data_IF_786103266865
#
_entry.id   IF_786103266865
#
_cell.length_a   1.000
_cell.length_b   1.000
_cell.length_c   1.000
_cell.angle_alpha   90.00
_cell.angle_beta   90.00
_cell.angle_gamma   90.00
#
_symmetry.space_group_name_H-M   'P 1'
#
loop_
_entity.id
_entity.type
_entity.pdbx_description
1 polymer ?
#
# COMPACT_ATOMS: atom_id res chain seq x y z
N UNK A 1 -4.45 7.33 -14.83
CA UNK A 1 -4.17 6.53 -13.58
C UNK A 1 -2.67 6.37 -13.51
N UNK A 2 -2.62 6.83 -12.43
CA UNK A 2 -1.32 6.11 -11.79
C UNK A 2 -1.65 4.93 -11.87
N UNK A 3 -0.71 3.78 -12.15
CA UNK A 3 -0.71 2.14 -12.14
C UNK A 3 -0.14 2.35 -10.67
N UNK A 4 -1.16 1.69 -9.92
CA UNK A 4 -0.80 1.24 -8.47
C UNK A 4 0.08 0.21 -8.53
N UNK A 5 0.04 -0.64 -9.89
CA UNK A 5 0.31 -1.80 -9.62
C UNK A 5 2.24 -1.72 -9.89
N UNK A 6 2.39 -0.58 -10.45
CA UNK A 6 4.38 -0.48 -10.24
C UNK A 6 4.84 0.10 -8.89
N UNK A 7 3.72 0.30 -8.32
CA UNK A 7 4.50 0.41 -6.49
C UNK A 7 4.06 -1.07 -5.73
N UNK A 8 3.40 -1.80 -6.32
CA UNK A 8 2.94 -2.96 -5.60
C UNK A 8 4.08 -3.78 -6.31
N UNK A 9 4.70 -3.78 -7.15
CA UNK A 9 5.85 -4.46 -8.02
C UNK A 9 7.20 -4.05 -7.25
N UNK A 10 7.80 -2.80 -6.32
CA UNK A 10 8.43 -2.25 -6.06
C UNK A 10 8.30 -2.93 -4.35
N UNK A 11 7.08 -3.15 -3.84
CA UNK A 11 7.03 -3.75 -2.53
C UNK A 11 7.34 -5.04 -2.51
N UNK A 12 7.23 -5.77 -3.49
CA UNK A 12 7.49 -7.29 -3.55
C UNK A 12 8.88 -7.56 -3.78
N UNK A 13 9.98 -6.89 -4.39
CA UNK A 13 10.87 -6.64 -4.87
C UNK A 13 11.93 -5.93 -3.43
N UNK A 14 11.13 -5.03 -2.65
CA UNK A 14 11.74 -4.61 -1.79
C UNK A 14 12.12 -5.64 -0.83
N UNK A 15 13.64 -5.71 -0.32
CA UNK A 15 14.18 -6.28 0.98
C UNK A 15 14.05 -6.57 2.42
N UNK A 16 13.74 -5.08 2.90
CA UNK A 16 13.51 -4.76 4.21
C UNK A 16 12.22 -4.39 4.33
N UNK A 17 11.35 -4.36 5.28
CA UNK A 17 10.34 -4.05 5.97
C UNK A 17 10.19 -2.25 6.02
N UNK A 18 11.45 -1.29 6.10
CA UNK A 18 11.90 -0.51 6.33
C UNK A 18 10.88 0.33 4.61
N UNK A 19 11.88 -0.50 3.45
CA UNK A 19 11.59 -0.05 2.30
C UNK A 19 9.88 -0.41 1.80
N UNK A 20 9.64 -1.94 2.39
CA UNK A 20 8.20 -2.07 1.98
C UNK A 20 7.18 -0.72 2.44
N UNK A 21 7.38 -0.21 3.81
CA UNK A 21 6.89 0.57 4.18
C UNK A 21 6.55 2.06 3.77
N UNK A 22 7.85 2.31 3.29
CA UNK A 22 8.60 3.29 2.19
C UNK A 22 7.60 3.70 1.23
N UNK A 23 7.67 2.76 0.65
CA UNK A 23 7.06 2.36 -1.04
C UNK A 23 5.64 2.52 -0.92
N UNK A 24 5.19 1.61 0.37
CA UNK A 24 3.82 1.83 0.51
C UNK A 24 3.32 3.10 0.88
N UNK A 25 4.39 4.21 1.77
CA UNK A 25 3.37 5.67 2.06
C UNK A 25 3.47 6.25 0.58
N UNK A 26 4.23 5.89 -0.34
CA UNK A 26 3.91 6.55 -1.73
C UNK A 26 3.28 6.61 -2.23
N UNK A 27 2.71 5.14 -2.35
CA UNK A 27 1.41 4.20 -3.23
C UNK A 27 0.58 4.89 -2.62
N UNK A 28 0.20 5.04 -1.34
CA UNK A 28 -0.55 6.10 -0.78
C UNK A 28 -1.09 7.08 -1.18
N UNK A 29 -0.31 8.23 -1.02
CA UNK A 29 0.41 9.34 -1.19
C UNK A 29 -0.27 9.84 -3.04
N UNK A 30 0.22 8.69 -3.68
CA UNK A 30 -0.14 8.91 -4.98
C UNK A 30 -1.21 8.53 -6.00
N UNK A 31 -2.35 7.57 -5.11
CA UNK A 31 -3.34 7.58 -5.16
C UNK A 31 -4.37 8.22 -5.11
N UNK A 32 -5.90 7.87 -5.57
CA UNK A 32 -6.89 8.81 -5.85
C UNK A 32 -7.96 8.70 -4.47
N UNK A 33 -7.66 7.67 -3.78
CA UNK A 33 -8.26 7.29 -2.89
C UNK A 33 -8.49 8.10 -1.93
N UNK A 34 -9.84 7.99 -1.08
CA UNK A 34 -10.22 9.31 -0.09
C UNK A 34 -9.63 9.43 0.82
N UNK A 35 -9.47 10.27 1.57
CA UNK A 35 -8.44 10.99 2.76
C UNK A 35 -8.50 9.71 3.96
N UNK A 36 -10.40 9.02 4.16
CA UNK A 36 -10.35 8.05 5.09
C UNK A 36 -9.46 6.73 4.75
N UNK A 37 -9.72 6.51 3.76
CA UNK A 37 -8.92 5.36 2.94
C UNK A 37 -7.17 5.47 3.61
N UNK A 38 -6.73 7.06 2.55
CA UNK A 38 -5.42 6.66 2.51
C UNK A 38 -5.00 6.96 4.45
N UNK A 39 -5.85 7.50 4.75
CA UNK A 39 -5.78 7.50 6.77
C UNK A 39 -5.48 6.29 7.29
N UNK A 40 -6.46 5.60 6.46
CA UNK A 40 -6.43 3.94 7.14
C UNK A 40 -5.25 3.25 7.09
N UNK A 41 -4.90 3.00 5.90
CA UNK A 41 -3.97 2.24 5.09
C UNK A 41 -2.49 3.01 5.72
N UNK A 42 -2.17 3.90 6.20
CA UNK A 42 -1.19 4.92 6.69
C UNK A 42 -0.69 4.10 8.20
N UNK A 43 -1.55 4.19 8.85
CA UNK A 43 -1.91 3.84 10.11
C UNK A 43 -1.52 2.37 10.23
N UNK A 44 -2.02 1.69 9.01
CA UNK A 44 -1.78 0.16 9.06
C UNK A 44 -0.23 0.09 8.87
N UNK A 45 0.08 0.31 7.84
CA UNK A 45 1.25 0.35 7.08
C UNK A 45 2.62 1.05 8.46
N UNK A 46 2.30 1.75 9.12
CA UNK A 46 3.00 2.16 10.61
C UNK A 46 3.29 0.99 11.72
N UNK A 47 1.79 0.41 11.77
CA UNK A 47 1.97 -0.62 12.77
C UNK A 47 2.36 -2.58 12.75
N UNK A 48 2.63 -2.40 11.02
CA UNK A 48 3.50 -3.63 10.66
C UNK A 48 4.34 -3.40 10.87
N UNK A 49 5.27 -5.43 11.11
CA UNK A 49 6.33 -4.78 11.42
C UNK A 49 6.88 -6.33 10.39
N UNK A 50 6.28 -7.42 9.60
CA UNK A 50 6.35 -8.49 8.90
C UNK A 50 6.49 -8.12 7.44
N UNK A 51 7.33 -8.34 6.90
CA UNK A 51 7.45 -8.18 5.44
C UNK A 51 6.30 -8.93 4.59
N UNK A 52 5.78 -9.80 5.02
CA UNK A 52 4.45 -10.60 4.28
C UNK A 52 3.52 -9.81 4.04
N UNK A 53 3.30 -9.27 5.33
CA UNK A 53 1.67 -8.20 6.01
C UNK A 53 2.03 -6.72 4.98
N UNK A 54 3.21 -6.41 4.53
CA UNK A 54 3.32 -5.41 4.21
C UNK A 54 2.52 -5.57 2.65
N UNK A 55 3.29 -6.55 2.27
CA UNK A 55 3.29 -7.30 0.33
C UNK A 55 1.64 -7.50 0.44
N UNK A 56 0.53 -8.34 1.62
CA UNK A 56 -0.58 -8.21 1.76
C UNK A 56 -1.36 -6.73 1.29
N UNK A 57 -0.97 -6.12 2.46
CA UNK A 57 -1.02 -4.59 2.40
C UNK A 57 -1.43 -3.77 1.41
N UNK A 58 -0.09 -3.91 0.34
CA UNK A 58 0.24 -3.46 -1.27
C UNK A 58 -1.13 -3.34 -1.96
N UNK A 59 -1.33 -4.97 -2.25
CA UNK A 59 -2.31 -5.48 -2.90
C UNK A 59 -3.85 -5.36 -2.24
N UNK A 60 -4.04 -5.32 -1.04
CA UNK A 60 -5.42 -4.94 -0.70
C UNK A 60 -5.53 -3.56 -1.02
N UNK A 61 -4.70 -2.42 -0.87
CA UNK A 61 -4.35 -1.10 -1.39
C UNK A 61 -4.67 -0.80 -2.63
N UNK A 62 -4.17 -1.32 -3.57
CA UNK A 62 -4.38 -1.66 -4.75
C UNK A 62 -5.80 -1.80 -5.32
N UNK A 63 -6.43 -2.85 -4.53
CA UNK A 63 -7.55 -3.09 -5.02
C UNK A 63 -8.69 -1.85 -4.24
N UNK A 64 -8.33 -1.57 -3.18
CA UNK A 64 -9.42 -0.78 -2.58
C UNK A 64 -9.40 0.65 -2.90
N UNK A 65 -8.15 1.14 -3.67
CA UNK A 65 -7.76 2.14 -3.95
C UNK A 65 -8.39 2.42 -5.48
N UNK A 66 -8.88 1.30 -6.29
CA UNK A 66 -9.36 1.67 -7.64
C UNK A 66 -11.07 0.87 -7.37
N UNK A 67 -11.35 1.37 -6.23
CA UNK A 67 -12.84 1.18 -5.78
C UNK A 67 -13.71 -0.45 -6.19
N UNK A 68 -12.53 -1.18 -5.94
CA UNK A 68 -13.04 -2.52 -5.89
C UNK A 68 -13.00 -2.86 -4.40
N UNK A 69 -14.22 -2.85 -3.75
CA UNK A 69 -14.32 -3.38 -2.30
C UNK A 69 -13.91 -4.62 -1.93
N UNK A 70 -12.72 -4.46 -1.30
CA UNK A 70 -12.44 -5.74 -0.88
C UNK A 70 -13.39 -5.96 0.44
N UNK A 71 -14.35 -7.18 0.56
CA UNK A 71 -14.66 -7.89 1.26
C UNK A 71 -14.01 -8.26 2.53
#
# INVERSE_FOLDING_TARGET
MKDLTKYVERVYKAHTVDEKRHIILEMIDASHAKNTTKAKFRNQAQFISSSRKLDTLAGNYMLAGEGLSVL
#
